data_IF_667418964120
#
_entry.id   IF_667418964120
#
_cell.length_a   1.000
_cell.length_b   1.000
_cell.length_c   1.000
_cell.angle_alpha   90.00
_cell.angle_beta   90.00
_cell.angle_gamma   90.00
#
_symmetry.space_group_name_H-M   'P 1'
#
loop_
_entity.id
_entity.type
_entity.pdbx_description
1 polymer ?
#
# COMPACT_ATOMS: atom_id res chain seq x y z
N UNK A 1 6.96 20.02 16.44
CA UNK A 1 5.70 20.34 14.89
C UNK A 1 5.54 19.25 14.52
N UNK A 2 5.95 17.87 14.03
CA UNK A 2 5.96 17.17 12.97
C UNK A 2 4.33 16.09 13.55
N UNK A 3 4.09 15.90 14.96
CA UNK A 3 3.16 15.63 15.38
C UNK A 3 1.88 16.35 15.24
N UNK A 4 1.67 17.52 15.30
CA UNK A 4 0.44 18.74 14.97
C UNK A 4 0.19 18.20 13.52
N UNK A 5 1.77 18.28 12.44
CA UNK A 5 0.90 18.31 11.28
C UNK A 5 0.01 17.18 10.98
N UNK A 6 0.87 15.67 11.63
CA UNK A 6 0.18 14.48 11.38
C UNK A 6 -1.73 14.36 12.07
N UNK A 7 -1.76 14.78 13.65
CA UNK A 7 -2.99 15.16 13.73
C UNK A 7 -3.72 16.35 13.02
N UNK A 8 -3.35 17.33 12.44
CA UNK A 8 -3.93 18.24 11.75
C UNK A 8 -4.30 17.72 10.01
N UNK A 9 -3.89 16.51 9.93
CA UNK A 9 -3.94 16.33 8.72
C UNK A 9 -5.04 14.88 8.89
N UNK A 10 -4.81 14.36 10.22
CA UNK A 10 -5.96 13.41 10.44
C UNK A 10 -7.23 14.09 10.39
N UNK A 11 -6.81 14.85 11.30
CA UNK A 11 -8.81 15.53 11.50
C UNK A 11 -8.72 16.34 10.47
N UNK A 12 -8.49 16.80 9.51
CA UNK A 12 -9.14 17.09 8.27
C UNK A 12 -9.66 15.43 7.62
N UNK A 13 -9.13 14.83 7.42
CA UNK A 13 -8.86 13.26 6.73
C UNK A 13 -10.39 13.48 7.29
N UNK A 14 -10.56 12.86 8.71
CA UNK A 14 -11.71 12.45 9.24
C UNK A 14 -13.01 13.71 9.23
N UNK A 15 -12.61 14.83 9.34
CA UNK A 15 -13.69 15.86 8.94
C UNK A 15 -14.35 15.63 7.49
N UNK A 16 -13.44 15.35 6.38
CA UNK A 16 -14.16 14.83 5.58
C UNK A 16 -14.66 13.45 5.10
N UNK A 17 -14.31 12.27 6.03
CA UNK A 17 -15.25 10.93 6.06
C UNK A 17 -16.32 11.45 7.03
N UNK A 18 -16.65 12.34 7.93
CA UNK A 18 -17.89 12.08 8.34
C UNK A 18 -18.73 13.74 8.30
N UNK A 19 -18.36 13.94 6.87
CA UNK A 19 -19.27 15.14 6.43
C UNK A 19 -20.15 15.14 5.43
N UNK A 20 -21.47 15.60 4.92
CA UNK A 20 -21.93 15.53 3.91
C UNK A 20 -22.50 14.50 3.20
N UNK A 21 -22.65 14.00 2.26
CA UNK A 21 -23.28 12.32 1.81
C UNK A 21 -22.85 11.49 2.75
N UNK A 22 -21.97 11.01 3.68
CA UNK A 22 -21.22 10.41 4.36
C UNK A 22 -21.42 10.50 6.14
N UNK A 23 -22.36 11.72 6.31
CA UNK A 23 -22.44 11.84 7.62
C UNK A 23 -22.50 11.08 8.52
N UNK A 24 -23.53 9.95 8.18
CA UNK A 24 -24.12 8.68 8.95
C UNK A 24 -22.61 7.11 8.56
N UNK A 25 -22.66 7.16 7.66
CA UNK A 25 -21.91 5.97 7.14
C UNK A 25 -20.74 6.10 7.16
N UNK A 26 -20.20 7.67 7.38
CA UNK A 26 -18.95 7.57 7.94
C UNK A 26 -17.66 7.60 9.51
N UNK A 27 -19.25 7.11 10.22
CA UNK A 27 -18.94 7.25 11.82
C UNK A 27 -18.02 6.44 11.62
N UNK A 28 -18.97 4.72 11.48
CA UNK A 28 -17.69 3.89 11.61
C UNK A 28 -16.45 3.91 11.33
N UNK A 29 -16.63 3.88 10.09
CA UNK A 29 -15.06 3.77 9.43
C UNK A 29 -14.10 4.57 10.06
N UNK A 30 -14.75 6.16 10.66
CA UNK A 30 -13.75 6.98 11.56
C UNK A 30 -13.01 6.92 13.10
N UNK A 31 -14.30 5.56 13.23
CA UNK A 31 -13.90 4.63 14.66
C UNK A 31 -13.08 4.12 14.10
N UNK A 32 -12.85 3.27 13.21
CA UNK A 32 -11.77 2.14 13.04
C UNK A 32 -10.56 2.72 12.49
N UNK A 33 -11.13 3.96 12.08
CA UNK A 33 -9.29 4.93 11.35
C UNK A 33 -8.56 5.18 13.23
N UNK A 34 -9.14 5.68 14.15
CA UNK A 34 -8.88 6.11 15.01
C UNK A 34 -8.40 4.80 15.80
N UNK A 35 -8.92 3.80 15.87
CA UNK A 35 -8.60 2.65 16.53
C UNK A 35 -6.90 2.01 16.04
N UNK A 36 -6.96 2.03 14.46
CA UNK A 36 -6.04 1.22 13.78
C UNK A 36 -4.82 2.75 14.14
N UNK A 37 -5.48 3.93 13.84
CA UNK A 37 -3.92 4.67 13.73
C UNK A 37 -3.59 4.79 15.43
N UNK A 38 -4.32 4.48 16.49
CA UNK A 38 -3.80 4.43 18.07
C UNK A 38 -3.21 2.94 18.44
N UNK A 39 -4.26 1.92 17.48
CA UNK A 39 -3.19 0.59 17.52
C UNK A 39 -2.26 0.74 17.23
N UNK A 40 -1.56 1.16 16.18
CA UNK A 40 0.06 1.32 15.18
C UNK A 40 0.86 2.07 16.03
N UNK A 41 0.20 3.02 16.78
CA UNK A 41 1.03 3.34 17.84
C UNK A 41 2.23 4.51 16.93
N UNK A 42 3.17 4.32 17.87
CA UNK A 42 4.66 4.87 17.55
C UNK A 42 4.48 5.02 15.49
N UNK A 43 4.44 3.90 15.02
CA UNK A 43 4.51 3.98 13.03
C UNK A 43 3.25 4.65 12.71
N UNK A 44 2.45 4.78 13.23
CA UNK A 44 1.73 5.83 12.59
C UNK A 44 1.65 7.69 12.42
N UNK A 45 2.53 7.60 13.97
CA UNK A 45 3.09 9.22 14.19
C UNK A 45 4.60 9.22 13.62
N UNK A 46 5.35 8.74 13.68
CA UNK A 46 6.88 8.86 13.73
C UNK A 46 7.64 8.63 12.25
N UNK A 47 6.38 8.67 10.92
CA UNK A 47 6.80 7.56 9.95
C UNK A 47 6.21 8.89 8.72
N UNK A 48 6.53 9.16 7.57
CA UNK A 48 5.85 9.68 6.71
C UNK A 48 4.49 9.08 6.08
N UNK A 49 4.52 8.27 6.33
CA UNK A 49 3.25 7.16 6.88
C UNK A 49 1.85 8.42 6.97
N UNK A 50 2.22 8.97 8.57
CA UNK A 50 1.12 9.50 8.97
C UNK A 50 0.90 10.89 8.35
N UNK A 51 1.79 11.58 7.55
CA UNK A 51 1.31 12.40 6.04
C UNK A 51 0.64 11.45 5.01
N UNK A 52 0.87 10.73 4.15
CA UNK A 52 0.91 10.36 2.83
C UNK A 52 -0.82 9.69 3.38
N UNK A 53 -0.85 8.76 4.28
CA UNK A 53 -2.22 8.28 4.48
C UNK A 53 -2.93 9.02 4.30
N UNK A 54 -3.89 10.03 5.27
CA UNK A 54 -4.77 10.84 5.35
C UNK A 54 -4.83 11.81 4.42
N UNK A 55 -3.70 11.99 3.48
CA UNK A 55 -3.83 12.48 2.13
C UNK A 55 -4.38 11.70 1.16
N UNK A 56 -4.02 10.43 1.20
CA UNK A 56 -4.85 9.51 0.46
C UNK A 56 -5.78 8.81 0.24
N UNK A 57 -6.53 9.10 2.24
CA UNK A 57 -7.99 9.17 2.37
C UNK A 57 -8.64 9.84 1.92
N UNK A 58 -8.22 11.30 2.17
CA UNK A 58 -9.25 12.24 1.46
C UNK A 58 -9.50 11.86 -0.25
N UNK A 59 -8.38 12.07 -0.85
CA UNK A 59 -8.21 11.76 -2.09
C UNK A 59 -9.17 10.38 -2.68
N UNK A 60 -9.32 9.46 -1.94
CA UNK A 60 -10.08 8.04 -1.76
C UNK A 60 -11.18 8.23 -2.39
N UNK A 61 -11.32 9.39 -0.83
CA UNK A 61 -13.29 10.12 -0.75
C UNK A 61 -13.45 10.89 -1.97
N UNK A 62 -12.59 11.34 -2.37
CA UNK A 62 -13.32 12.62 -3.76
C UNK A 62 -12.50 12.02 -5.04
N UNK A 63 -11.98 10.39 -5.24
CA UNK A 63 -12.29 9.75 -6.52
C UNK A 63 -13.53 10.09 -7.21
N UNK A 64 -14.38 9.69 -6.87
CA UNK A 64 -15.78 9.52 -7.48
C UNK A 64 -16.27 11.44 -7.94
N UNK A 65 -16.26 11.65 -6.77
CA UNK A 65 -17.21 13.17 -7.74
C UNK A 65 -16.15 14.50 -8.03
N UNK A 66 -14.90 13.91 -7.56
CA UNK A 66 -13.65 15.14 -8.33
C UNK A 66 -12.28 14.31 -8.56
N UNK A 67 -12.82 13.94 -9.83
CA UNK A 67 -11.83 12.46 -10.16
C UNK A 67 -10.01 13.49 -9.77
N UNK A 68 -10.44 14.81 -11.05
CA UNK A 68 -9.17 15.39 -10.67
C UNK A 68 -8.27 15.81 -9.69
N UNK A 69 -9.02 16.36 -8.53
CA UNK A 69 -8.72 16.50 -7.24
C UNK A 69 -7.71 15.32 -6.77
N UNK A 70 -8.33 14.89 -6.50
CA UNK A 70 -8.00 13.13 -6.37
C UNK A 70 -6.78 12.79 -6.66
N UNK A 71 -6.40 13.05 -8.14
CA UNK A 71 -5.53 13.00 -8.54
C UNK A 71 -4.58 14.04 -8.43
N UNK A 72 -4.75 14.95 -8.45
CA UNK A 72 -3.36 15.83 -7.57
C UNK A 72 -2.78 16.05 -6.56
N UNK A 73 -3.54 15.21 -5.52
CA UNK A 73 -3.77 14.70 -3.96
C UNK A 73 -2.80 13.80 -3.99
N UNK A 74 -3.23 12.52 -4.83
CA UNK A 74 -2.06 11.28 -4.98
C UNK A 74 -0.75 11.85 -5.46
N UNK A 75 -0.96 12.37 -6.70
CA UNK A 75 0.75 13.15 -7.26
C UNK A 75 1.07 13.48 -6.39
N UNK A 76 0.71 14.32 -5.49
CA UNK A 76 1.55 15.06 -4.10
C UNK A 76 2.05 13.93 -3.43
N UNK A 77 0.78 13.36 -2.79
CA UNK A 77 1.37 12.53 -1.93
C UNK A 77 2.58 10.71 -2.92
N UNK A 78 2.21 10.83 -4.00
CA UNK A 78 3.86 10.07 -4.66
C UNK A 78 5.16 10.65 -4.30
N UNK A 79 4.82 11.71 -4.42
CA UNK A 79 6.38 12.57 -4.58
C UNK A 79 6.64 12.65 -3.17
N UNK A 80 5.87 12.41 -2.31
CA UNK A 80 6.02 13.03 -0.72
C UNK A 80 6.73 11.18 -0.51
N UNK A 81 6.21 9.97 -1.02
CA UNK A 81 6.43 8.67 -0.98
C UNK A 81 5.46 7.48 -1.70
N UNK A 82 6.77 6.68 -3.04
CA UNK A 82 6.05 6.36 -4.03
C UNK A 82 4.89 5.72 -3.39
N UNK A 83 4.59 5.01 -2.87
CA UNK A 83 3.32 3.82 -2.61
C UNK A 83 1.95 4.43 -3.29
N UNK A 84 1.25 6.30 -2.90
CA UNK A 84 0.19 6.65 -3.25
C UNK A 84 0.36 6.33 -5.35
N UNK A 85 1.25 5.70 -5.85
CA UNK A 85 1.32 5.41 -7.43
C UNK A 85 0.15 3.83 -7.58
N UNK A 86 0.75 3.24 -6.56
CA UNK A 86 -0.42 2.29 -6.63
C UNK A 86 -2.16 2.32 -6.37
N UNK A 87 -2.58 3.29 -5.73
CA UNK A 87 -3.50 3.94 -5.78
C UNK A 87 -4.04 4.61 -7.08
N UNK A 88 -3.30 5.30 -7.43
CA UNK A 88 -3.31 6.69 -8.44
C UNK A 88 -3.57 5.31 -10.07
N UNK A 89 -3.08 4.62 -10.31
CA UNK A 89 -3.21 4.02 -11.41
C UNK A 89 -4.80 2.67 -11.64
N UNK A 90 -5.38 2.61 -10.37
CA UNK A 90 -6.75 2.14 -10.81
C UNK A 90 -7.57 3.23 -11.19
N UNK A 91 -7.14 4.68 -10.70
CA UNK A 91 -8.28 5.98 -10.93
C UNK A 91 -8.16 5.94 -11.94
N UNK A 92 -6.73 6.40 -12.50
CA UNK A 92 -6.56 6.37 -14.21
C UNK A 92 -7.26 5.53 -14.69
N UNK A 93 -7.08 4.07 -14.20
CA UNK A 93 -7.58 3.00 -15.58
C UNK A 93 -9.12 3.59 -15.60
N UNK A 94 -10.13 3.22 -13.97
CA UNK A 94 -11.45 3.53 -14.18
C UNK A 94 -11.86 4.84 -14.70
N UNK A 95 -11.27 5.88 -14.64
CA UNK A 95 -11.77 7.48 -14.72
C UNK A 95 -12.43 7.47 -15.95
N UNK A 96 -13.33 8.45 -16.28
CA UNK A 96 -13.45 8.95 -17.95
C UNK A 96 -12.77 10.03 -18.03
N UNK A 97 -12.23 10.76 -16.83
CA UNK A 97 -10.88 12.14 -16.77
C UNK A 97 -9.65 11.47 -16.74
N UNK A 98 -9.27 10.64 -16.91
CA UNK A 98 -8.21 9.64 -17.38
C UNK A 98 -7.07 11.23 -17.65
N UNK A 99 -6.93 11.60 -19.08
CA UNK A 99 -6.25 12.54 -19.22
C UNK A 99 -5.73 13.84 -18.59
N UNK A 100 -7.34 14.22 -18.00
CA UNK A 100 -7.02 15.52 -16.72
C UNK A 100 -6.27 15.04 -15.95
N UNK A 101 -6.09 13.65 -15.46
CA UNK A 101 -5.55 13.34 -14.40
C UNK A 101 -4.24 13.20 -14.64
N UNK A 102 -3.75 12.56 -15.77
CA UNK A 102 -2.66 12.24 -16.36
C UNK A 102 -1.67 13.51 -16.64
N UNK A 103 -2.91 14.52 -16.97
CA UNK A 103 -1.98 16.06 -17.26
C UNK A 103 -1.91 16.96 -16.01
N UNK A 104 -2.53 16.72 -14.98
CA UNK A 104 -2.60 17.17 -13.83
C UNK A 104 -1.45 16.54 -12.66
N UNK A 105 -1.27 15.66 -13.06
CA UNK A 105 -0.38 14.60 -12.36
C UNK A 105 1.08 15.05 -12.75
N UNK A 106 1.00 14.88 -14.12
CA UNK A 106 2.57 15.95 -15.01
C UNK A 106 2.67 17.36 -14.63
N UNK A 107 1.90 18.40 -14.39
CA UNK A 107 1.94 19.27 -13.59
C UNK A 107 2.87 19.16 -12.43
N UNK A 108 1.78 18.49 -11.18
CA UNK A 108 3.17 17.87 -10.10
C UNK A 108 4.18 17.52 -10.26
N UNK A 109 4.12 16.89 -10.97
CA UNK A 109 5.76 16.33 -11.41
C UNK A 109 6.60 17.26 -11.88
N UNK A 110 6.46 18.27 -13.00
CA UNK A 110 6.81 19.71 -13.36
C UNK A 110 7.34 20.60 -12.52
N UNK A 111 6.68 20.81 -11.29
CA UNK A 111 6.34 21.77 -10.30
C UNK A 111 7.60 21.41 -9.38
N UNK A 112 7.78 19.76 -9.22
CA UNK A 112 8.47 19.19 -8.32
C UNK A 112 9.87 18.79 -9.15
N UNK A 113 10.39 18.91 -9.99
CA UNK A 113 11.16 19.17 -11.12
C UNK A 113 12.13 20.51 -10.93
N UNK A 114 11.13 21.23 -11.56
CA UNK A 114 11.28 22.90 -11.46
C UNK A 114 12.07 23.31 -9.62
N UNK A 115 10.69 22.58 -8.52
CA UNK A 115 11.46 22.89 -7.29
C UNK A 115 12.80 22.14 -6.88
N UNK A 116 13.23 21.45 -7.77
CA UNK A 116 14.54 20.58 -7.13
C UNK A 116 15.52 21.51 -8.17
N UNK A 117 15.27 21.31 -9.46
CA UNK A 117 16.31 22.45 -10.24
C UNK A 117 16.66 23.75 -9.78
N UNK A 118 15.62 24.55 -8.87
CA UNK A 118 15.85 25.57 -8.61
C UNK A 118 16.59 25.37 -7.41
N UNK A 119 16.78 24.32 -6.43
CA UNK A 119 17.69 24.26 -5.28
C UNK A 119 19.21 23.53 -5.75
N UNK A 120 18.85 22.91 -7.19
CA UNK A 120 20.60 22.43 -7.84
C UNK A 120 20.74 20.99 -7.00
N UNK A 121 19.44 20.07 -6.94
CA UNK A 121 19.53 19.44 -6.27
C UNK A 121 18.68 18.02 -8.06
N UNK A 122 18.45 18.37 -8.92
CA UNK A 122 17.87 18.28 -9.92
C UNK A 122 18.63 16.89 -9.83
N UNK A 123 20.12 16.29 -10.38
CA UNK A 123 21.08 15.38 -10.57
C UNK A 123 20.26 13.98 -10.05
N UNK A 124 20.22 14.40 -8.26
CA UNK A 124 19.72 13.39 -7.59
C UNK A 124 17.85 12.89 -7.59
N UNK A 125 17.52 13.83 -8.34
CA UNK A 125 15.64 13.54 -8.55
C UNK A 125 15.25 11.79 -8.68
N UNK A 126 16.00 10.85 -8.86
CA UNK A 126 15.94 9.70 -9.78
C UNK A 126 17.04 8.93 -8.73
N UNK A 127 17.52 9.50 -7.77
CA UNK A 127 18.53 8.41 -6.87
C UNK A 127 17.83 7.06 -5.96
N UNK A 128 16.44 7.82 -5.70
CA UNK A 128 15.44 6.87 -5.18
C UNK A 128 15.60 5.68 -5.80
N UNK A 129 15.41 5.75 -6.99
CA UNK A 129 15.02 4.59 -8.03
C UNK A 129 16.77 3.06 -7.82
N UNK A 130 17.59 4.07 -7.84
CA UNK A 130 19.17 3.35 -7.94
C UNK A 130 19.60 2.89 -6.36
N UNK A 131 19.69 3.69 -5.38
CA UNK A 131 19.54 3.43 -4.07
C UNK A 131 18.54 2.47 -3.39
N UNK A 132 17.26 2.55 -4.12
CA UNK A 132 16.13 0.97 -3.93
C UNK A 132 16.81 -0.31 -4.20
N UNK A 133 17.36 0.01 -5.88
CA UNK A 133 17.81 -0.99 -6.61
C UNK A 133 19.35 -1.82 -5.76
N UNK A 134 20.59 -0.87 -4.94
CA UNK A 134 21.08 -1.78 -4.42
C UNK A 134 20.78 -2.31 -3.21
N UNK A 135 19.82 -2.18 -2.43
CA UNK A 135 19.24 -2.98 -1.26
C UNK A 135 18.93 -4.26 -1.07
N UNK A 136 19.69 -5.50 -0.06
CA UNK A 136 19.32 -6.40 0.17
C UNK A 136 17.53 -6.65 0.60
N UNK A 137 17.05 -7.75 0.86
CA UNK A 137 15.98 -7.82 0.81
C UNK A 137 15.64 -7.65 2.99
N UNK A 138 14.93 -6.64 3.12
CA UNK A 138 14.37 -6.52 4.67
C UNK A 138 14.19 -7.45 5.33
N UNK A 139 14.73 -7.50 6.54
CA UNK A 139 14.04 -9.47 6.98
C UNK A 139 12.52 -9.27 7.31
N UNK A 140 11.67 -7.97 7.35
CA UNK A 140 10.02 -8.27 7.50
C UNK A 140 9.68 -8.44 6.10
N UNK A 141 10.12 -8.39 4.64
CA UNK A 141 9.57 -8.71 3.92
C UNK A 141 9.03 -9.91 3.25
N UNK A 142 8.26 -10.11 2.45
CA UNK A 142 7.14 -11.42 2.12
C UNK A 142 7.94 -12.02 1.77
N UNK A 143 8.80 -12.09 0.82
CA UNK A 143 10.23 -13.30 0.13
C UNK A 143 11.12 -13.16 1.25
N UNK A 144 11.46 -12.27 2.10
CA UNK A 144 12.62 -12.86 2.82
C UNK A 144 12.24 -13.90 3.76
N UNK A 145 10.80 -14.68 3.97
CA UNK A 145 10.17 -15.69 5.13
C UNK A 145 10.93 -16.64 5.01
N UNK A 146 11.59 -17.33 3.52
CA UNK A 146 12.48 -18.68 3.87
C UNK A 146 13.84 -17.53 4.23
N UNK A 147 14.34 -17.23 4.02
CA UNK A 147 15.90 -16.91 4.47
C UNK A 147 15.55 -16.51 5.99
N UNK A 148 14.70 -15.93 6.87
CA UNK A 148 14.15 -15.23 8.12
C UNK A 148 14.12 -17.25 8.98
N UNK A 149 13.46 -18.00 7.88
CA UNK A 149 13.58 -19.50 8.42
C UNK A 149 15.45 -20.55 8.66
N UNK A 150 15.69 -20.08 7.39
CA UNK A 150 17.36 -20.22 6.98
C UNK A 150 17.85 -20.00 8.65
N UNK A 151 18.09 -18.84 8.95
CA UNK A 151 18.38 -18.29 9.94
C UNK A 151 18.43 -18.78 11.36
N UNK A 152 16.68 -18.89 11.17
CA UNK A 152 16.08 -19.99 12.47
C UNK A 152 17.09 -21.39 12.66
N UNK A 153 17.51 -21.72 11.40
CA UNK A 153 17.71 -23.35 11.91
C UNK A 153 18.77 -23.12 11.20
N UNK A 154 19.80 -22.52 11.41
CA UNK A 154 21.17 -22.10 10.99
C UNK A 154 21.58 -22.80 9.68
N UNK A 155 20.89 -22.76 8.98
CA UNK A 155 21.14 -23.58 7.66
C UNK A 155 21.72 -22.67 6.79
N UNK A 156 22.96 -22.92 5.74
CA UNK A 156 23.77 -22.12 4.65
C UNK A 156 24.08 -21.46 5.12
N UNK A 157 24.57 -21.10 6.37
CA UNK A 157 25.24 -19.95 6.60
C UNK A 157 24.40 -18.28 6.44
N UNK A 158 23.29 -18.87 6.68
CA UNK A 158 22.12 -17.60 6.55
C UNK A 158 22.09 -16.98 7.78
N UNK A 159 22.12 -15.83 7.92
CA UNK A 159 22.03 -14.83 8.92
C UNK A 159 20.64 -13.53 9.09
N UNK A 160 20.23 -13.51 10.12
CA UNK A 160 20.17 -11.71 9.77
C UNK A 160 20.97 -10.37 10.01
N UNK A 161 21.12 -9.91 9.57
CA UNK A 161 22.08 -8.84 9.93
C UNK A 161 21.73 -7.16 9.34
N UNK A 162 22.31 -6.12 10.19
CA UNK A 162 22.04 -4.84 10.29
C UNK A 162 22.61 -4.41 8.96
N UNK A 163 22.16 -3.25 8.25
CA UNK A 163 22.88 -2.61 7.45
C UNK A 163 22.80 -1.01 7.55
N UNK A 164 23.99 -1.30 8.07
CA UNK A 164 24.37 0.47 9.18
C UNK A 164 24.00 1.72 8.06
N UNK A 165 24.34 1.27 6.73
CA UNK A 165 24.05 2.30 5.56
C UNK A 165 23.20 3.04 5.51
N UNK A 166 22.27 2.54 5.35
CA UNK A 166 20.47 2.29 5.36
C UNK A 166 19.71 1.63 6.60
N UNK A 167 20.13 1.87 7.46
CA UNK A 167 19.42 2.07 8.46
C UNK A 167 18.53 1.09 8.61
N UNK A 168 18.60 -0.20 8.22
CA UNK A 168 18.21 -1.83 7.89
C UNK A 168 18.68 -2.96 7.99
N UNK A 169 17.60 -3.78 8.55
CA UNK A 169 18.03 -5.35 8.92
C UNK A 169 17.68 -5.95 7.71
N UNK A 170 18.78 -6.92 7.58
CA UNK A 170 18.56 -7.37 6.03
C UNK A 170 18.57 -9.21 6.41
N UNK A 171 18.40 -9.69 5.62
CA UNK A 171 18.58 -11.16 5.62
C UNK A 171 19.66 -12.23 4.62
N UNK A 172 20.81 -12.56 5.07
CA UNK A 172 21.37 -13.02 4.25
C UNK A 172 21.49 -14.62 4.07
N UNK A 173 22.22 -15.24 2.76
CA UNK A 173 21.92 -16.87 2.89
C UNK A 173 22.10 -17.25 1.19
N UNK A 174 22.11 -17.95 1.35
CA UNK A 174 22.28 -18.85 -0.30
C UNK A 174 21.11 -18.40 -0.85
N UNK A 175 21.50 -18.30 -2.37
CA UNK A 175 20.85 -17.20 -3.18
C UNK A 175 20.00 -16.22 -3.03
N UNK A 176 20.09 -15.61 -1.91
CA UNK A 176 19.66 -14.07 -1.37
C UNK A 176 19.83 -13.14 -2.45
N UNK A 177 20.95 -12.81 -2.62
CA UNK A 177 21.11 -11.65 -3.73
C UNK A 177 20.45 -11.62 -5.41
N UNK A 178 20.25 -12.99 -5.49
CA UNK A 178 19.60 -13.19 -6.73
C UNK A 178 17.99 -13.22 -6.38
N UNK A 179 17.56 -13.14 -5.60
CA UNK A 179 16.00 -12.90 -4.96
C UNK A 179 15.74 -11.88 -4.67
N UNK A 180 16.99 -10.75 -4.23
CA UNK A 180 16.78 -9.53 -3.77
C UNK A 180 16.40 -8.89 -5.28
N UNK A 181 17.71 -9.34 -6.07
CA UNK A 181 17.52 -8.78 -7.86
C UNK A 181 16.39 -9.04 -8.15
N UNK A 182 15.59 -10.01 -8.33
CA UNK A 182 14.53 -10.93 -8.80
C UNK A 182 13.14 -10.14 -8.57
N UNK A 183 12.67 -9.57 -7.31
CA UNK A 183 11.49 -9.06 -6.06
C UNK A 183 11.70 -7.58 -7.31
N UNK A 184 12.63 -6.66 -7.98
CA UNK A 184 12.46 -5.28 -8.54
C UNK A 184 11.65 -5.68 -9.58
N UNK A 185 11.72 -6.57 -10.73
CA UNK A 185 11.00 -6.92 -12.10
C UNK A 185 9.92 -7.63 -11.53
N UNK A 186 10.10 -8.57 -10.57
CA UNK A 186 8.82 -8.54 -10.19
C UNK A 186 7.83 -8.48 -9.67
N UNK A 187 7.92 -7.07 -9.09
CA UNK A 187 7.35 -5.80 -8.16
C UNK A 187 6.60 -5.32 -9.66
N UNK A 188 7.41 -4.83 -10.42
CA UNK A 188 6.86 -4.09 -11.81
C UNK A 188 6.00 -5.13 -12.60
N UNK A 189 6.12 -6.53 -12.91
CA UNK A 189 5.34 -7.80 -13.58
C UNK A 189 3.93 -7.55 -12.44
N UNK A 190 4.07 -7.73 -11.33
CA UNK A 190 2.93 -7.76 -10.48
C UNK A 190 1.57 -6.12 -10.47
N UNK A 191 2.61 -5.01 -10.55
CA UNK A 191 1.78 -3.99 -10.71
C UNK A 191 1.45 -4.01 -12.75
N UNK A 192 2.01 -4.32 -13.58
CA UNK A 192 1.42 -4.73 -14.70
C UNK A 192 0.18 -6.15 -14.82
N UNK A 193 0.46 -6.65 -14.38
CA UNK A 193 -0.65 -7.60 -14.13
C UNK A 193 -1.63 -7.28 -13.77
N UNK A 194 -1.86 -6.67 -12.61
CA UNK A 194 -3.10 -6.22 -11.30
C UNK A 194 -3.59 -4.97 -12.54
N UNK A 195 -2.71 -3.94 -13.53
CA UNK A 195 -3.22 -2.93 -14.11
C UNK A 195 -4.05 -3.77 -15.28
N UNK A 196 -3.50 -4.66 -15.88
CA UNK A 196 -3.90 -5.85 -16.77
C UNK A 196 -5.41 -6.54 -16.54
N UNK A 197 -5.64 -6.79 -15.16
CA UNK A 197 -6.65 -7.17 -14.70
C UNK A 197 -7.61 -6.15 -14.45
N UNK A 198 -7.02 -5.07 -14.80
CA UNK A 198 -8.31 -3.85 -14.06
C UNK A 198 -8.98 -3.33 -15.39
N UNK A 199 -8.08 -3.21 -16.42
CA UNK A 199 -8.61 -3.05 -17.77
C UNK A 199 -9.46 -4.07 -18.54
N UNK A 200 -9.24 -5.75 -18.13
CA UNK A 200 -9.67 -7.00 -18.47
C UNK A 200 -11.43 -6.58 -17.93
N UNK A 201 -11.53 -6.30 -16.09
CA UNK A 201 -12.71 -5.94 -15.80
C UNK A 201 -12.92 -4.62 -15.97
N UNK A 202 -12.80 -3.92 -16.46
CA UNK A 202 -13.64 -2.31 -17.10
C UNK A 202 -13.86 -3.08 -18.14
N UNK A 203 -12.91 -3.46 -19.28
CA UNK A 203 -13.64 -3.66 -20.70
C UNK A 203 -14.80 -4.63 -20.32
N UNK A 204 -14.99 -5.43 -19.35
CA UNK A 204 -16.03 -6.38 -19.09
C UNK A 204 -17.33 -5.52 -18.74
N UNK A 205 -17.27 -4.45 -18.81
CA UNK A 205 -18.35 -3.55 -17.92
C UNK A 205 -18.28 -3.60 -15.98
N UNK A 206 -17.32 -3.86 -15.27
CA UNK A 206 -17.06 -3.41 -14.09
C UNK A 206 -17.60 -1.93 -13.86
N UNK A 207 -18.22 -1.97 -12.79
CA UNK A 207 -18.42 -0.63 -12.25
C UNK A 207 -17.05 0.95 -11.49
N UNK A 208 -16.93 1.47 -12.50
CA UNK A 208 -15.74 1.95 -12.02
C UNK A 208 -15.35 2.50 -10.74
N UNK A 209 -16.76 2.90 -9.84
CA UNK A 209 -16.29 3.36 -8.50
C UNK A 209 -16.18 1.81 -7.51
N UNK A 210 -16.71 0.83 -7.85
CA UNK A 210 -16.41 -0.75 -7.61
C UNK A 210 -14.84 -0.72 -7.31
N UNK A 211 -14.24 -1.04 -9.08
CA UNK A 211 -12.83 -0.93 -9.81
C UNK A 211 -12.01 0.05 -9.02
N UNK A 212 -12.12 0.79 -8.88
CA UNK A 212 -10.93 1.52 -8.73
C UNK A 212 -10.82 1.09 -7.07
N UNK A 213 -11.84 1.35 -5.93
CA UNK A 213 -11.69 0.49 -4.78
C UNK A 213 -10.88 -0.61 -4.31
N UNK A 214 -11.17 -1.53 -5.36
CA UNK A 214 -10.61 -2.82 -5.27
C UNK A 214 -9.46 -3.28 -6.21
N UNK A 215 -9.41 -2.31 -6.82
CA UNK A 215 -8.03 -2.20 -8.10
C UNK A 215 -7.01 -1.30 -7.30
N UNK A 216 -7.54 -0.45 -5.88
CA UNK A 216 -6.66 0.67 -5.18
C UNK A 216 -5.90 -0.96 -4.07
N UNK A 217 -6.66 -1.42 -3.24
CA UNK A 217 -6.82 -2.44 -2.25
C UNK A 217 -5.34 -3.60 -2.93
N UNK A 218 -5.79 -4.03 -4.11
CA UNK A 218 -4.88 -5.01 -5.35
C UNK A 218 -3.38 -4.20 -5.25
N UNK A 219 -3.72 -3.14 -5.87
CA UNK A 219 -2.10 -3.02 -6.42
C UNK A 219 -1.48 -2.24 -5.03
N UNK A 220 -1.87 -1.88 -4.10
CA UNK A 220 -1.30 -1.34 -2.91
C UNK A 220 -0.99 -2.26 -1.68
N UNK A 221 -1.36 -3.54 -1.69
CA UNK A 221 -1.08 -5.05 -1.27
C UNK A 221 -0.04 -5.64 -2.04
N UNK A 222 -0.17 -5.79 -3.47
CA UNK A 222 0.88 -6.28 -4.43
C UNK A 222 1.94 -5.55 -4.25
N UNK A 223 2.13 -4.36 -3.61
CA UNK A 223 3.44 -3.32 -3.81
C UNK A 223 3.96 -3.27 -2.39
N UNK A 224 3.37 -4.02 -1.50
CA UNK A 224 4.13 -4.26 -0.24
C UNK A 224 4.13 -5.85 -0.22
N UNK A 225 3.85 -6.88 -0.51
CA UNK A 225 4.22 -8.07 -0.94
C UNK A 225 5.44 -8.28 -1.79
N UNK A 226 5.47 -7.74 -2.81
CA UNK A 226 6.32 -8.09 -3.99
C UNK A 226 7.93 -7.23 -3.25
N UNK A 227 7.39 -6.68 -2.57
CA UNK A 227 8.43 -5.28 -2.16
C UNK A 227 9.71 -5.68 -1.51
N UNK A 228 11.31 -5.90 -1.49
CA UNK A 228 12.19 -5.87 -0.79
C UNK A 228 12.49 -5.27 0.34
N UNK A 229 11.54 -4.01 0.55
CA UNK A 229 11.92 -3.37 1.74
C UNK A 229 10.55 -3.42 2.25
N UNK A 230 10.57 -4.26 3.63
CA UNK A 230 8.78 -5.04 3.99
C UNK A 230 8.65 -4.44 5.16
N UNK A 231 9.05 -2.88 5.66
CA UNK A 231 9.01 -2.41 6.83
C UNK A 231 7.25 -2.52 7.40
N UNK A 232 7.56 -2.34 9.00
CA UNK A 232 6.04 -2.67 9.50
C UNK A 232 4.97 -1.49 9.24
N UNK A 233 5.73 0.08 8.39
CA UNK A 233 4.94 0.90 8.56
C UNK A 233 4.10 1.08 7.23
N UNK A 234 4.12 -0.10 6.80
CA UNK A 234 4.01 -0.34 4.92
C UNK A 234 2.10 -0.92 4.97
N UNK A 235 1.80 -1.65 6.50
CA UNK A 235 0.54 -1.76 6.87
C UNK A 235 -0.42 -0.64 6.98
N UNK A 236 0.10 0.16 7.33
CA UNK A 236 -0.84 1.90 7.33
C UNK A 236 -1.29 2.33 5.70
N UNK A 237 -0.34 1.69 4.65
CA UNK A 237 -1.06 2.16 3.12
C UNK A 237 -2.18 1.58 2.62
N UNK A 238 -2.92 0.35 3.36
CA UNK A 238 -3.78 -0.01 3.51
C UNK A 238 -4.93 0.38 4.15
N UNK A 239 -4.61 1.43 5.16
CA UNK A 239 -5.64 1.40 6.01
C UNK A 239 -6.63 2.95 5.25
N UNK A 240 -6.24 3.90 4.80
CA UNK A 240 -6.78 4.28 4.14
C UNK A 240 -7.88 4.12 2.91
N UNK A 241 -7.84 2.94 2.16
CA UNK A 241 -8.48 2.09 1.17
C UNK A 241 -9.16 1.13 1.89
N UNK A 242 -9.17 1.04 2.64
CA UNK A 242 -10.16 -0.03 3.51
C UNK A 242 -11.04 1.01 4.13
N UNK A 243 -10.66 2.07 4.71
CA UNK A 243 -11.46 2.77 4.91
C UNK A 243 -12.43 3.44 3.91
N UNK A 244 -11.96 3.73 2.31
CA UNK A 244 -12.79 3.90 1.61
C UNK A 244 -13.42 3.37 1.37
N UNK A 245 -13.46 1.86 1.02
CA UNK A 245 -13.88 0.54 1.11
C UNK A 245 -15.24 0.92 1.97
N UNK A 246 -14.92 0.35 3.46
CA UNK A 246 -15.95 0.44 4.11
C UNK A 246 -17.37 1.74 4.24
N UNK A 247 -16.72 2.88 3.79
CA UNK A 247 -17.46 3.98 3.65
C UNK A 247 -18.40 3.96 2.56
N UNK A 248 -17.99 3.06 1.28
CA UNK A 248 -18.22 2.59 0.08
C UNK A 248 -19.41 1.43 0.54
N UNK A 249 -19.29 0.18 1.16
CA UNK A 249 -19.90 -0.59 1.09
C UNK A 249 -19.23 -1.44 2.47
N UNK A 250 -19.60 -1.45 4.17
CA UNK A 250 -19.44 -2.31 5.14
C UNK A 250 -19.06 -3.34 4.78
N UNK A 251 -20.32 -3.96 4.60
CA UNK A 251 -20.61 -5.78 4.89
C UNK A 251 -19.59 -6.53 3.95
N UNK A 252 -18.87 -6.01 2.88
CA UNK A 252 -18.23 -6.21 2.16
C UNK A 252 -16.91 -6.15 2.54
N UNK A 253 -16.73 -4.45 2.92
CA UNK A 253 -15.27 -4.54 3.40
C UNK A 253 -14.50 -4.61 4.44
N UNK A 254 -15.90 -5.48 5.45
CA UNK A 254 -15.52 -5.96 7.03
C UNK A 254 -14.31 -7.05 6.74
N UNK A 255 -14.42 -7.99 5.42
CA UNK A 255 -13.36 -8.94 5.56
C UNK A 255 -11.84 -8.32 5.44
N UNK A 256 -11.88 -7.20 4.44
CA UNK A 256 -10.15 -6.24 4.21
C UNK A 256 -9.90 -5.64 5.50
N UNK A 257 -11.16 -5.15 6.59
CA UNK A 257 -10.54 -4.93 7.65
C UNK A 257 -9.97 -5.61 8.57
N UNK A 258 -10.85 -6.59 8.80
CA UNK A 258 -10.69 -8.26 9.67
C UNK A 258 -8.99 -8.68 9.28
N UNK A 259 -8.87 -8.59 7.84
CA UNK A 259 -7.71 -9.58 7.62
C UNK A 259 -6.17 -8.11 8.16
N UNK A 260 -6.65 -7.15 7.28
CA UNK A 260 -5.89 -5.39 7.74
C UNK A 260 -5.20 -5.86 9.07
N UNK A 261 -6.47 -5.84 9.98
CA UNK A 261 -6.51 -5.76 11.68
C UNK A 261 -5.64 -7.01 12.11
N UNK A 262 -5.67 -8.51 11.72
CA UNK A 262 -4.82 -9.49 11.47
C UNK A 262 -3.38 -9.36 11.30
N UNK A 263 -3.49 -8.31 10.54
CA UNK A 263 -1.79 -8.08 9.89
C UNK A 263 -1.03 -6.61 10.86
N UNK A 264 -1.76 -6.22 11.28
CA UNK A 264 -1.84 -5.30 12.63
C UNK A 264 -1.20 -5.47 13.44
N UNK A 265 -2.24 -6.86 13.65
CA UNK A 265 -1.90 -7.41 15.01
C UNK A 265 -0.82 -7.96 15.55
N UNK A 266 -0.36 -8.62 14.66
CA UNK A 266 1.20 -9.48 13.96
C UNK A 266 2.16 -8.62 13.35
N UNK A 267 2.02 -7.36 13.36
CA UNK A 267 2.69 -6.79 13.02
C UNK A 267 3.71 -5.47 14.72
N UNK A 268 2.55 -5.67 15.02
CA UNK A 268 2.68 -5.03 16.56
C UNK A 268 3.12 -5.90 17.34
N UNK A 269 3.25 -7.30 17.43
CA UNK A 269 3.61 -8.29 18.15
C UNK A 269 4.74 -7.98 17.89
N UNK A 270 5.54 -7.91 16.60
CA UNK A 270 6.79 -8.01 16.40
C UNK A 270 7.66 -6.64 16.76
N UNK A 271 6.82 -5.48 15.88
CA UNK A 271 7.25 -4.05 16.07
C UNK A 271 6.38 -3.25 16.93
N UNK A 272 6.47 -2.57 18.52
CA UNK A 272 7.54 -2.62 19.11
C UNK A 272 8.13 -3.45 19.90
N UNK A 273 7.39 -4.50 20.04
CA UNK A 273 7.22 -5.43 21.07
C UNK A 273 8.68 -6.42 21.48
N UNK A 274 8.75 -7.28 20.23
CA UNK A 274 9.75 -8.48 19.97
C UNK A 274 10.65 -8.07 18.55
N UNK A 275 10.63 -7.37 18.49
CA UNK A 275 11.65 -7.02 17.20
C UNK A 275 13.16 -7.61 17.50
N UNK A 276 13.47 -7.30 18.55
CA UNK A 276 15.25 -7.58 18.98
C UNK A 276 14.87 -9.76 19.20
N UNK A 277 14.13 -10.02 19.98
CA UNK A 277 13.93 -11.41 19.40
C UNK A 277 13.83 -11.81 17.66
N UNK A 278 12.95 -11.55 16.69
CA UNK A 278 12.70 -12.12 15.32
C UNK A 278 14.70 -11.25 14.81
N UNK A 279 15.41 -10.48 15.50
CA UNK A 279 16.48 -10.12 14.77
C UNK A 279 17.56 -11.45 15.20
N UNK A 280 17.69 -11.51 16.33
CA UNK A 280 17.92 -12.78 16.48
C UNK A 280 17.55 -14.45 16.16
N UNK A 281 17.20 -14.30 15.55
CA UNK A 281 16.32 -15.62 14.50
C UNK A 281 15.41 -16.30 15.78
N UNK A 282 14.71 -15.92 16.32
CA UNK A 282 13.49 -16.37 17.14
C UNK A 282 12.82 -17.12 16.23
N UNK A 283 12.37 -18.29 16.61
CA UNK A 283 11.95 -19.14 15.86
C UNK A 283 9.62 -18.70 16.28
N UNK A 284 10.04 -18.50 17.32
CA UNK A 284 8.44 -17.86 17.56
C UNK A 284 8.06 -16.89 16.84
N UNK A 285 8.78 -15.50 17.04
CA UNK A 285 8.58 -14.66 16.04
C UNK A 285 9.12 -14.67 14.53
N UNK A 286 9.40 -15.56 14.21
CA UNK A 286 9.74 -15.71 12.35
C UNK A 286 8.69 -16.50 12.35
N UNK A 287 7.82 -16.92 13.40
CA UNK A 287 5.78 -17.81 12.94
C UNK A 287 4.98 -16.67 12.63
N UNK A 288 5.31 -15.72 13.76
CA UNK A 288 4.60 -14.23 13.66
C UNK A 288 4.50 -13.60 12.49
N UNK A 289 5.86 -13.35 11.97
CA UNK A 289 6.64 -12.80 10.87
C UNK A 289 5.48 -13.59 9.65
N UNK A 290 5.69 -14.85 9.77
CA UNK A 290 5.09 -15.49 8.77
C UNK A 290 3.76 -15.72 8.29
N UNK A 291 3.14 -15.86 9.96
CA UNK A 291 1.65 -15.27 9.92
C UNK A 291 1.40 -14.11 9.66
N UNK A 292 2.06 -13.17 9.44
CA UNK A 292 1.68 -11.67 8.95
C UNK A 292 1.62 -12.05 7.78
N UNK A 293 2.75 -12.46 6.86
CA UNK A 293 3.18 -12.51 5.33
C UNK A 293 2.28 -13.17 4.45
N UNK A 294 1.44 -14.70 5.26
CA UNK A 294 0.40 -15.21 4.87
C UNK A 294 -0.77 -14.53 4.82
N UNK A 295 -1.31 -13.58 5.58
CA UNK A 295 -2.70 -12.82 5.89
C UNK A 295 -2.56 -11.90 4.61
N UNK A 296 -1.01 -11.30 4.10
CA UNK A 296 -1.07 -10.32 3.59
C UNK A 296 -1.02 -10.79 2.00
N UNK A 297 -0.59 -12.03 2.00
CA UNK A 297 -1.01 -12.92 0.42
C UNK A 297 -2.05 -13.18 0.96
N UNK A 298 -3.11 -13.57 1.52
CA UNK A 298 -4.34 -14.02 1.55
C UNK A 298 -5.11 -12.32 0.90
N UNK A 299 -5.01 -11.47 1.51
CA UNK A 299 -5.33 -10.16 1.39
C UNK A 299 -5.07 -9.38 -0.34
N UNK A 300 -4.45 -10.22 -0.62
CA UNK A 300 -3.71 -10.16 -2.37
C UNK A 300 -4.40 -10.75 -2.88
N UNK A 301 -4.68 -12.17 -2.72
CA UNK A 301 -5.21 -13.25 -3.48
C UNK A 301 -6.66 -12.44 -3.35
N UNK A 302 -7.11 -12.83 -2.14
CA UNK A 302 -8.71 -12.04 -1.89
C UNK A 302 -9.09 -10.23 -2.90
N UNK A 303 -8.53 -9.55 -2.96
CA UNK A 303 -8.41 -8.71 -4.03
C UNK A 303 -8.13 -9.52 -5.31
N UNK A 304 -7.26 -9.44 -5.65
CA UNK A 304 -7.46 -10.32 -6.95
C UNK A 304 -9.17 -10.96 -7.58
N UNK A 305 -9.47 -11.88 -6.42
CA UNK A 305 -10.66 -12.28 -7.00
C UNK A 305 -11.84 -11.93 -7.03
N UNK A 306 -11.51 -10.47 -6.23
CA UNK A 306 -13.21 -9.77 -6.27
C UNK A 306 -12.72 -8.78 -7.29
N UNK A 307 -11.67 -8.90 -8.33
CA UNK A 307 -11.53 -8.10 -9.21
C UNK A 307 -12.05 -8.86 -10.48
N UNK A 308 -11.64 -10.21 -10.02
CA UNK A 308 -12.19 -11.05 -11.27
C UNK A 308 -13.31 -11.13 -11.36
N UNK A 309 -14.07 -11.63 -10.30
CA UNK A 309 -15.43 -11.20 -10.03
C UNK A 309 -16.50 -10.00 -10.58
N UNK A 310 -15.85 -8.98 -10.59
CA UNK A 310 -16.44 -7.80 -11.21
C UNK A 310 -16.54 -7.85 -12.75
N UNK A 311 -15.09 -8.21 -13.20
CA UNK A 311 -15.48 -8.68 -14.55
C UNK A 311 -16.31 -9.73 -15.49
N UNK A 312 -16.24 -10.92 -14.01
CA UNK A 312 -17.37 -11.97 -14.45
C UNK A 312 -18.86 -11.27 -14.52
N UNK A 313 -19.27 -10.82 -13.40
CA UNK A 313 -20.87 -10.54 -13.32
C UNK A 313 -21.28 -9.84 -14.61
N UNK A 314 -20.46 -8.57 -14.94
CA UNK A 314 -20.69 -7.18 -15.72
C UNK A 314 -21.07 -8.06 -17.42
N UNK A 315 -19.74 -9.50 -17.70
CA UNK A 315 -20.30 -10.00 -18.45
C UNK A 315 -20.96 -10.91 -18.72
N UNK A 316 -21.36 -11.41 -17.70
CA UNK A 316 -22.86 -12.05 -18.22
C UNK A 316 -24.11 -11.31 -18.09
N UNK A 317 -24.61 -10.10 -17.34
CA UNK A 317 -25.61 -9.24 -17.65
C UNK A 317 -25.29 -8.61 -18.96
N UNK A 318 -23.90 -8.56 -19.70
CA UNK A 318 -24.16 -7.73 -21.17
C UNK A 318 -24.38 -8.78 -22.17
N UNK A 319 -24.18 -10.38 -21.69
CA UNK A 319 -24.65 -11.23 -22.31
C UNK A 319 -26.46 -11.54 -22.88
N UNK A 320 -27.27 -11.08 -21.21
CA UNK A 320 -28.38 -11.13 -21.39
C UNK A 320 -28.71 -10.15 -21.85
N UNK A 321 -28.45 -8.87 -22.11
CA UNK A 321 -29.05 -7.77 -22.59
C UNK A 321 -28.92 -7.90 -24.23
N UNK A 322 -28.12 -8.89 -24.47
CA UNK A 322 -27.62 -8.68 -26.30
C UNK A 322 -28.38 -10.36 -26.66
N UNK A 323 -29.06 -11.12 -25.76
CA UNK A 323 -29.91 -12.27 -26.52
C UNK A 323 -31.56 -11.77 -26.07
#
# INVERSE_FOLDING_TARGET
MWTLIITALNAAGLFVLTRGPRRTTGIAPAWWWLFFTAFMGYLSFARVEGITAPIVLVALLYAATRPVAAGILLSIATWIKVWPAAVLVPIIIASHRRLRIIACGAGVTAAVALGTYLSGGLPHILDFLTNQGERGMQLEATFSTPWVWLSVLNIGGSKIADNVAINSTEVYGPGANVAAFLMQPLLVLAAVAGSALLLWALRRGAEPEELFLEGALMMTTAFIVFNKVGSPQFIIWLAPVVIAGLTHDWNRWRVPAALLMGIAMTTFVIYPLFYTPLIHANPVMAAVLTTRNVLLVVLLWWSVQRTVELGRKSGARSAIRSA
#
